data_IF_111466421037
#
_entry.id   IF_111466421037
#
_cell.length_a   1.000
_cell.length_b   1.000
_cell.length_c   1.000
_cell.angle_alpha   90.00
_cell.angle_beta   90.00
_cell.angle_gamma   90.00
#
_symmetry.space_group_name_H-M   'P 1'
#
loop_
_entity.id
_entity.type
_entity.pdbx_description
1 polymer ?
#
# COMPACT_ATOMS: atom_id res chain seq x y z
N UNK A 1 -2.34 3.05 -7.33
CA UNK A 1 -3.70 3.62 -7.27
C UNK A 1 -2.60 5.03 -8.28
N UNK A 2 -3.19 4.87 -9.44
CA UNK A 2 -2.89 5.95 -10.61
C UNK A 2 -3.91 7.35 -10.76
N UNK A 3 -3.28 8.65 -11.01
CA UNK A 3 -4.24 9.54 -11.30
C UNK A 3 -3.31 10.13 -12.33
N UNK A 4 -4.40 10.23 -13.26
CA UNK A 4 -3.83 10.35 -14.87
C UNK A 4 -2.78 9.84 -15.26
N UNK A 5 -2.42 8.83 -15.30
CA UNK A 5 -1.35 7.91 -15.36
C UNK A 5 -0.07 8.27 -14.61
N UNK A 6 0.01 8.70 -13.81
CA UNK A 6 1.53 8.48 -12.90
C UNK A 6 1.09 8.46 -12.03
N UNK A 7 2.03 7.89 -11.15
CA UNK A 7 1.54 7.00 -9.64
C UNK A 7 2.01 8.13 -8.58
N UNK A 8 1.20 7.71 -8.11
CA UNK A 8 1.10 8.77 -6.65
C UNK A 8 1.98 8.94 -5.85
N UNK A 9 2.27 7.32 -5.65
CA UNK A 9 3.32 6.62 -4.42
C UNK A 9 3.20 5.88 -4.73
N UNK A 10 4.39 4.64 -4.21
CA UNK A 10 5.00 3.41 -4.19
C UNK A 10 5.00 2.63 -2.54
N UNK A 11 4.34 1.56 -2.79
CA UNK A 11 4.90 0.70 -1.34
C UNK A 11 5.77 0.21 -1.01
N UNK A 12 7.20 0.52 -0.80
CA UNK A 12 7.89 -0.52 0.24
C UNK A 12 7.66 -1.25 0.99
N UNK A 13 7.52 -2.54 0.22
CA UNK A 13 6.92 -3.81 1.12
C UNK A 13 8.08 -5.04 1.79
N UNK A 14 8.83 -4.28 1.92
CA UNK A 14 10.13 -5.23 2.71
C UNK A 14 10.16 -3.92 4.25
N UNK A 15 9.79 -2.54 4.49
CA UNK A 15 9.65 -1.76 5.08
C UNK A 15 7.99 -1.33 5.72
N UNK A 16 7.23 -1.81 4.76
CA UNK A 16 5.91 -1.82 5.14
C UNK A 16 5.38 -0.29 5.25
N UNK A 17 6.22 0.08 4.09
CA UNK A 17 5.92 1.96 4.51
C UNK A 17 5.40 2.43 2.46
N UNK A 18 4.78 3.43 3.27
CA UNK A 18 3.97 4.07 1.63
C UNK A 18 4.73 5.22 1.67
N UNK A 19 5.71 5.41 0.43
CA UNK A 19 6.34 6.80 -0.03
C UNK A 19 5.68 7.71 -0.54
N UNK A 20 5.69 8.65 -0.67
CA UNK A 20 4.40 9.41 -1.20
C UNK A 20 5.31 10.34 -2.62
N UNK A 21 5.04 10.44 -3.53
CA UNK A 21 5.77 11.32 -4.22
C UNK A 21 5.80 12.91 -4.09
N UNK A 22 4.26 12.88 -3.69
CA UNK A 22 3.19 14.16 -3.24
C UNK A 22 3.31 14.54 -1.86
N UNK A 23 3.95 15.37 -1.16
CA UNK A 23 4.31 15.02 0.26
C UNK A 23 3.12 15.42 0.98
N UNK A 24 1.80 16.93 -0.03
CA UNK A 24 0.71 16.80 0.98
C UNK A 24 0.14 15.92 0.63
N UNK A 25 0.04 14.68 -0.10
CA UNK A 25 -1.04 13.29 -0.52
C UNK A 25 -0.53 12.31 1.22
N UNK A 26 0.74 12.81 1.55
CA UNK A 26 0.78 11.87 2.71
C UNK A 26 0.51 12.42 4.03
N UNK A 27 -0.05 13.87 4.23
CA UNK A 27 -0.32 14.55 5.34
C UNK A 27 -1.77 14.42 5.29
N UNK A 28 -2.51 13.78 4.70
CA UNK A 28 -4.06 13.36 5.51
C UNK A 28 -3.92 12.12 5.55
N UNK A 29 -4.21 12.26 7.05
CA UNK A 29 -4.51 11.28 7.65
C UNK A 29 -5.38 10.17 7.14
N UNK A 30 -6.44 10.21 6.74
CA UNK A 30 -8.03 9.37 6.47
C UNK A 30 -7.41 8.85 5.88
N UNK A 31 -6.70 8.98 4.49
CA UNK A 31 -5.88 8.36 3.24
C UNK A 31 -4.86 7.58 3.62
N UNK A 32 -3.95 7.84 4.46
CA UNK A 32 -2.77 6.81 4.86
C UNK A 32 -3.30 5.59 5.29
N UNK A 33 -4.08 5.91 6.64
CA UNK A 33 -4.88 4.95 7.07
C UNK A 33 -6.02 3.43 5.94
N UNK A 34 -6.84 4.12 5.06
CA UNK A 34 -7.63 3.51 4.90
C UNK A 34 -6.56 2.58 4.13
N UNK A 35 -5.80 3.19 3.56
CA UNK A 35 -4.84 2.57 2.51
C UNK A 35 -3.76 1.08 3.07
N UNK A 36 -2.99 1.70 4.26
CA UNK A 36 -2.18 0.68 4.94
C UNK A 36 -3.35 -0.71 5.61
N UNK A 37 -4.93 -0.55 5.90
CA UNK A 37 -5.14 -1.39 5.91
C UNK A 37 -5.69 -2.33 4.71
N UNK A 38 -5.53 -1.75 4.10
CA UNK A 38 -5.70 -2.23 2.35
C UNK A 38 -4.65 -3.19 1.74
N UNK A 39 -3.23 -2.65 2.20
CA UNK A 39 -1.64 -3.62 2.10
C UNK A 39 -1.93 -4.46 2.73
N UNK A 40 -2.54 -4.54 4.43
CA UNK A 40 -2.49 -5.67 4.74
C UNK A 40 -3.42 -6.40 4.64
N UNK A 41 -4.25 -6.49 4.57
CA UNK A 41 -5.05 -7.21 3.93
C UNK A 41 -5.00 -8.10 2.70
N UNK A 42 -4.12 -7.20 1.85
CA UNK A 42 -3.31 -8.25 0.67
C UNK A 42 -1.99 -8.98 1.18
N UNK A 43 -1.56 -8.37 2.11
CA UNK A 43 -0.34 -9.43 2.59
C UNK A 43 -0.98 -10.53 3.37
N UNK A 44 -2.28 -10.73 4.20
CA UNK A 44 -2.48 -11.76 4.64
C UNK A 44 -3.06 -12.40 3.70
N UNK A 45 -3.57 -11.76 2.64
CA UNK A 45 -3.95 -12.89 1.26
C UNK A 45 -3.07 -13.83 1.00
N UNK A 46 -1.92 -12.92 0.42
CA UNK A 46 -1.01 -13.62 -0.22
C UNK A 46 -0.15 -14.59 0.47
N UNK A 47 -0.16 -14.39 1.82
CA UNK A 47 0.39 -15.31 3.09
C UNK A 47 -0.34 -16.48 2.91
N UNK A 48 -1.35 -16.74 2.93
CA UNK A 48 -2.43 -17.87 3.33
C UNK A 48 -2.40 -18.54 1.40
N UNK A 49 -2.11 -17.83 0.29
CA UNK A 49 -2.24 -18.10 -0.84
C UNK A 49 -0.77 -19.11 -1.13
N UNK A 50 0.05 -18.35 -0.48
CA UNK A 50 1.73 -19.36 -0.25
C UNK A 50 1.53 -20.58 0.42
N UNK A 51 0.83 -20.70 1.42
CA UNK A 51 0.69 -21.54 2.25
C UNK A 51 0.14 -22.94 1.66
N UNK A 52 -1.20 -22.23 1.00
CA UNK A 52 -2.05 -23.58 0.04
C UNK A 52 -1.25 -23.89 -0.91
N UNK A 53 -0.42 -23.11 -1.40
CA UNK A 53 0.69 -23.51 -2.77
C UNK A 53 1.64 -24.44 -2.79
N UNK A 54 1.78 -25.28 -1.34
CA UNK A 54 2.48 -26.09 -0.65
C UNK A 54 1.92 -27.74 -0.40
#
# INVERSE_FOLDING_TARGET
>A
YEFDGEQLFSVDLKKSEAVWRLLRLATLPTLTHRWLASIAMIRAHLDVLVERSN
#
